data_IF_821037157219
#
_entry.id   IF_821037157219
#
_cell.length_a   1.000
_cell.length_b   1.000
_cell.length_c   1.000
_cell.angle_alpha   90.00
_cell.angle_beta   90.00
_cell.angle_gamma   90.00
#
_symmetry.space_group_name_H-M   'P 1'
#
loop_
_entity.id
_entity.type
_entity.pdbx_description
1 polymer ?
#
# COMPACT_ATOMS: atom_id res chain seq x y z
N UNK A 1 -4.25 26.02 -13.74
CA UNK A 1 -5.63 25.96 -13.40
C UNK A 1 -5.06 24.99 -12.35
N UNK A 2 -4.54 25.80 -11.17
CA UNK A 2 -3.66 24.73 -10.38
C UNK A 2 -5.00 25.71 -8.73
N UNK A 3 -5.79 24.41 -8.24
CA UNK A 3 -6.92 25.03 -7.38
C UNK A 3 -5.91 25.15 -6.10
N UNK A 4 -5.86 26.09 -5.69
CA UNK A 4 -4.75 26.86 -4.74
C UNK A 4 -5.80 25.94 -2.95
N UNK A 5 -5.71 24.83 -3.42
CA UNK A 5 -5.71 24.17 -1.69
C UNK A 5 -5.30 23.08 -1.64
N UNK A 6 -3.94 23.68 -0.92
CA UNK A 6 -2.66 22.73 -0.19
C UNK A 6 -3.11 22.55 1.07
N UNK A 7 -4.55 22.55 1.38
CA UNK A 7 -5.36 22.31 2.95
C UNK A 7 -5.69 20.84 2.70
N UNK A 8 -4.88 20.18 3.62
CA UNK A 8 -4.94 18.43 3.88
C UNK A 8 -6.29 18.67 4.59
N UNK A 9 -7.04 17.76 4.30
CA UNK A 9 -8.58 17.83 4.73
C UNK A 9 -9.09 17.57 6.53
N UNK A 10 -9.64 18.57 6.81
CA UNK A 10 -9.95 18.49 8.16
C UNK A 10 -9.94 17.34 9.30
N UNK A 11 -10.58 16.24 8.60
CA UNK A 11 -10.38 14.65 8.73
C UNK A 11 -9.71 13.93 8.95
N UNK A 12 -7.88 14.24 8.31
CA UNK A 12 -7.34 14.30 8.24
C UNK A 12 -6.32 13.75 9.85
N UNK A 13 -5.67 12.89 10.14
CA UNK A 13 -4.71 13.20 11.47
C UNK A 13 -3.35 13.37 10.98
N UNK A 14 -2.76 13.86 12.08
CA UNK A 14 -1.53 14.64 12.14
C UNK A 14 -0.20 14.44 10.91
N UNK A 15 -0.44 13.20 10.85
CA UNK A 15 0.44 12.49 9.98
C UNK A 15 0.31 12.66 8.86
N UNK A 16 -0.89 12.37 8.74
CA UNK A 16 -1.29 12.61 7.09
C UNK A 16 -1.29 13.77 5.73
N UNK A 17 -1.90 14.91 7.67
CA UNK A 17 -1.61 15.99 6.82
C UNK A 17 0.06 16.43 6.43
N UNK A 18 0.61 15.63 7.61
CA UNK A 18 2.64 16.02 6.90
C UNK A 18 2.86 15.44 5.80
N UNK A 19 2.41 14.00 5.05
CA UNK A 19 2.96 14.27 4.02
C UNK A 19 1.92 14.60 2.46
N UNK A 20 1.05 15.46 2.72
CA UNK A 20 -0.41 16.24 2.19
C UNK A 20 0.75 16.99 0.85
N UNK A 21 1.66 17.52 1.50
CA UNK A 21 2.41 18.10 0.41
C UNK A 21 3.26 17.45 -0.87
N UNK A 22 3.62 16.69 -0.60
CA UNK A 22 4.73 15.56 -1.49
C UNK A 22 3.54 14.50 -1.92
N UNK A 23 2.44 14.22 -1.20
CA UNK A 23 1.23 13.10 -2.22
C UNK A 23 0.94 13.46 -3.37
N UNK A 24 0.69 14.47 -3.08
CA UNK A 24 -0.07 14.55 -4.58
C UNK A 24 1.14 14.83 -6.08
N UNK A 25 2.44 15.64 -5.36
CA UNK A 25 3.48 15.03 -6.58
C UNK A 25 3.71 13.99 -6.74
N UNK A 26 4.08 13.17 -5.62
CA UNK A 26 4.28 11.61 -5.91
C UNK A 26 3.36 10.99 -6.76
N UNK A 27 2.18 10.69 -6.62
CA UNK A 27 0.80 10.36 -7.22
C UNK A 27 1.15 10.84 -8.44
N UNK A 28 1.09 12.11 -8.52
CA UNK A 28 1.47 12.93 -10.37
C UNK A 28 2.10 12.36 -11.13
N UNK A 29 3.51 11.87 -9.94
CA UNK A 29 4.94 11.10 -11.11
C UNK A 29 4.49 10.01 -11.19
N UNK A 30 4.13 9.05 -10.62
CA UNK A 30 4.23 7.91 -10.63
C UNK A 30 2.87 7.89 -11.54
N UNK A 31 1.34 8.48 -11.95
CA UNK A 31 1.17 8.39 -12.69
C UNK A 31 1.22 8.55 -13.80
N UNK A 32 2.41 9.86 -13.92
CA UNK A 32 3.01 10.17 -15.11
C UNK A 32 3.81 9.05 -16.06
N UNK A 33 4.22 8.51 -15.39
CA UNK A 33 5.85 7.52 -15.41
C UNK A 33 4.75 6.91 -16.23
N UNK A 34 3.80 6.09 -15.23
CA UNK A 34 2.66 4.90 -15.91
C UNK A 34 2.67 5.25 -17.11
N UNK A 35 1.76 6.57 -17.14
CA UNK A 35 1.24 6.95 -18.67
C UNK A 35 2.35 6.94 -20.17
N UNK A 36 3.34 7.00 -19.40
CA UNK A 36 4.56 7.30 -20.00
C UNK A 36 5.17 5.84 -21.01
N UNK A 37 4.88 5.02 -19.91
CA UNK A 37 5.15 3.34 -19.83
C UNK A 37 4.15 2.85 -20.99
N UNK A 38 3.32 3.34 -20.45
CA UNK A 38 1.88 2.98 -21.24
C UNK A 38 1.71 3.34 -22.64
N UNK A 39 2.22 4.83 -23.05
CA UNK A 39 2.36 5.04 -24.43
C UNK A 39 3.50 4.76 -25.05
N UNK A 40 4.42 4.21 -24.44
CA UNK A 40 5.92 3.42 -25.44
C UNK A 40 5.64 2.31 -25.25
N UNK A 41 4.84 1.31 -24.60
CA UNK A 41 5.24 -0.22 -24.58
C UNK A 41 4.14 -0.98 -25.37
N UNK A 42 4.24 -2.30 -25.39
CA UNK A 42 2.94 -3.01 -25.95
C UNK A 42 1.58 -3.17 -24.98
N UNK A 43 0.72 -2.88 -24.96
CA UNK A 43 -0.40 -3.15 -24.45
C UNK A 43 0.16 -4.05 -23.09
N UNK A 44 0.14 -5.04 -23.45
CA UNK A 44 0.34 -6.07 -22.59
C UNK A 44 1.09 -5.98 -21.46
N UNK A 45 2.17 -5.14 -21.28
CA UNK A 45 3.40 -4.55 -20.55
C UNK A 45 2.60 -3.54 -18.85
N UNK A 46 1.77 -2.71 -20.24
CA UNK A 46 0.86 -1.82 -19.06
C UNK A 46 0.08 -2.80 -18.54
N UNK A 47 -0.32 -3.20 -19.02
CA UNK A 47 -1.65 -4.58 -18.03
C UNK A 47 -0.73 -5.02 -16.73
N UNK A 48 0.25 -5.81 -17.34
CA UNK A 48 0.93 -6.49 -16.26
C UNK A 48 1.11 -5.19 -15.19
N UNK A 49 2.09 -4.35 -15.46
CA UNK A 49 2.49 -3.43 -14.16
C UNK A 49 1.13 -3.02 -13.77
N UNK A 50 0.50 -2.64 -13.86
CA UNK A 50 -0.98 -1.96 -13.55
C UNK A 50 -1.84 -3.37 -12.35
N UNK A 51 -1.77 -4.60 -12.84
CA UNK A 51 -1.83 -5.70 -12.02
C UNK A 51 -1.39 -6.07 -11.16
N UNK A 52 -0.01 -5.85 -11.10
CA UNK A 52 1.24 -5.98 -9.85
C UNK A 52 0.86 -4.83 -8.57
N UNK A 53 0.62 -3.65 -9.09
CA UNK A 53 0.49 -2.48 -8.61
C UNK A 53 -0.73 -3.14 -7.61
N UNK A 54 -1.74 -3.29 -8.68
CA UNK A 54 -3.39 -3.47 -7.56
C UNK A 54 -2.88 -4.77 -7.02
N UNK A 55 -2.55 -5.90 -7.56
CA UNK A 55 -2.14 -7.45 -6.60
C UNK A 55 -1.08 -7.07 -5.44
N UNK A 56 -0.20 -6.03 -5.52
CA UNK A 56 0.72 -5.81 -4.39
C UNK A 56 0.13 -5.22 -3.23
N UNK A 57 -0.64 -4.48 -3.03
CA UNK A 57 -1.34 -4.23 -1.71
C UNK A 57 -2.46 -5.23 -1.10
N UNK A 58 -2.87 -6.53 -1.85
CA UNK A 58 -3.84 -7.27 -1.03
C UNK A 58 -3.11 -8.72 -0.87
N UNK A 59 -1.62 -8.43 -1.59
CA UNK A 59 -0.87 -9.76 -1.45
C UNK A 59 -0.41 -9.69 -0.09
N UNK A 60 0.39 -8.13 -0.10
CA UNK A 60 0.93 -7.98 1.20
C UNK A 60 -0.27 -7.87 2.70
N UNK A 61 -1.38 -7.37 2.24
CA UNK A 61 -2.33 -7.84 3.27
C UNK A 61 -2.36 -9.33 3.81
N UNK A 62 -2.46 -10.18 2.84
CA UNK A 62 -2.72 -11.45 3.07
C UNK A 62 -1.67 -12.28 3.91
N UNK A 63 -0.22 -11.40 2.85
CA UNK A 63 1.09 -11.88 4.07
C UNK A 63 1.19 -11.62 5.37
N UNK A 64 0.87 -10.30 5.97
CA UNK A 64 0.92 -9.99 6.87
C UNK A 64 0.04 -10.56 7.77
N UNK A 65 -1.59 -10.85 7.59
CA UNK A 65 -2.35 -11.84 8.13
C UNK A 65 -2.16 -13.27 8.62
N UNK A 66 -1.31 -13.86 7.44
CA UNK A 66 -0.73 -14.90 7.63
C UNK A 66 0.30 -14.71 8.30
N UNK A 67 1.07 -14.51 8.52
CA UNK A 67 2.33 -13.64 9.66
C UNK A 67 1.84 -13.92 11.12
N UNK A 68 1.05 -12.54 10.97
CA UNK A 68 0.27 -12.50 12.00
C UNK A 68 -0.38 -13.50 12.77
N UNK A 69 -0.92 -14.86 11.83
CA UNK A 69 -1.99 -15.62 12.66
C UNK A 69 -1.06 -16.93 12.98
N UNK A 70 0.62 -17.29 12.22
CA UNK A 70 1.26 -17.88 12.65
C UNK A 70 1.94 -17.45 13.89
N UNK A 71 2.36 -16.70 14.40
CA UNK A 71 2.65 -16.01 15.42
C UNK A 71 1.74 -16.27 16.64
N UNK A 72 0.16 -15.96 16.41
CA UNK A 72 -0.82 -16.15 17.30
C UNK A 72 -0.79 -17.68 17.60
N UNK A 73 -0.78 -18.38 16.51
CA UNK A 73 -0.52 -20.30 16.73
C UNK A 73 0.87 -20.90 17.85
N UNK A 74 1.84 -19.94 17.14
CA UNK A 74 2.69 -20.35 18.16
C UNK A 74 2.71 -20.14 19.37
N UNK A 75 2.27 -18.64 19.65
CA UNK A 75 1.71 -18.03 20.82
C UNK A 75 1.14 -19.36 22.18
N UNK A 76 -0.19 -19.78 21.26
CA UNK A 76 -1.43 -20.35 22.05
C UNK A 76 -0.44 -21.68 21.76
N UNK A 77 0.25 -22.38 20.93
CA UNK A 77 1.25 -23.99 21.50
C UNK A 77 1.95 -23.79 22.61
N UNK A 78 2.62 -22.47 22.69
CA UNK A 78 3.48 -22.61 23.47
C UNK A 78 3.33 -21.97 25.01
N UNK A 79 1.64 -21.33 25.16
CA UNK A 79 0.82 -21.44 26.51
C UNK A 79 0.52 -22.88 26.75
N UNK A 80 0.22 -23.58 25.78
CA UNK A 80 -0.67 -24.69 26.26
C UNK A 80 0.44 -26.09 26.80
N UNK A 81 1.93 -26.23 25.93
CA UNK A 81 3.45 -26.52 26.63
C UNK A 81 3.67 -25.79 27.84
N UNK A 82 3.11 -24.81 28.34
CA UNK A 82 3.39 -24.28 29.48
C UNK A 82 2.36 -24.37 30.48
N UNK A 83 1.16 -24.87 30.13
CA UNK A 83 0.09 -25.13 31.04
C UNK A 83 0.13 -26.34 31.71
N UNK A 84 0.30 -27.44 30.49
CA UNK A 84 0.12 -29.02 31.13
C UNK A 84 2.04 -29.14 31.96
N UNK A 85 2.15 -29.68 32.88
CA UNK A 85 3.52 -30.44 33.50
C UNK A 85 4.01 -32.01 33.11
#
# INVERSE_FOLDING_TARGET
>A
MAENNYEAPAGWSAWEKRYYPAYVSDVSAAVGALQLLLMGTRPSVAIAAAALLFAGVPVSAVAAVHHLAQLAAESAVLLQHHVVP
#
